data_IF_263076780693
#
_entry.id   IF_263076780693
#
_cell.length_a   1.000
_cell.length_b   1.000
_cell.length_c   1.000
_cell.angle_alpha   90.00
_cell.angle_beta   90.00
_cell.angle_gamma   90.00
#
_symmetry.space_group_name_H-M   'P 1'
#
loop_
_entity.id
_entity.type
_entity.pdbx_description
1 polymer ?
#
# COMPACT_ATOMS: atom_id res chain seq x y z
N UNK A 1 9.50 -28.08 -5.72
CA UNK A 1 10.72 -26.93 -5.68
C UNK A 1 10.23 -25.55 -6.99
N UNK A 2 11.01 -24.59 -6.38
CA UNK A 2 10.55 -23.58 -7.29
C UNK A 2 11.50 -23.12 -8.14
N UNK A 3 11.15 -23.32 -9.47
CA UNK A 3 12.27 -23.10 -10.61
C UNK A 3 12.98 -21.78 -10.18
N UNK A 4 12.91 -20.98 -9.21
CA UNK A 4 14.14 -19.71 -9.24
C UNK A 4 15.15 -20.51 -8.21
N UNK A 5 15.23 -21.28 -7.09
CA UNK A 5 16.52 -21.98 -6.65
C UNK A 5 16.79 -23.31 -7.40
N UNK A 6 18.09 -23.18 -8.12
CA UNK A 6 18.99 -24.09 -9.20
C UNK A 6 20.48 -23.98 -8.35
N UNK A 7 20.12 -24.32 -7.02
CA UNK A 7 21.83 -24.03 -6.62
C UNK A 7 22.92 -25.40 -7.15
N UNK A 8 23.50 -25.74 -7.71
CA UNK A 8 24.53 -26.95 -8.12
C UNK A 8 24.53 -27.66 -6.36
N UNK A 9 24.87 -29.00 -6.44
CA UNK A 9 24.64 -30.02 -5.20
C UNK A 9 26.25 -30.23 -4.58
N UNK A 10 26.97 -29.29 -5.10
CA UNK A 10 28.16 -28.80 -4.42
C UNK A 10 27.97 -27.10 -4.43
N UNK A 11 27.41 -26.48 -4.82
CA UNK A 11 27.15 -24.94 -4.02
C UNK A 11 27.46 -25.21 -2.83
N UNK A 12 28.37 -24.02 -2.36
CA UNK A 12 29.07 -23.29 -1.04
C UNK A 12 29.36 -22.15 -0.89
N UNK A 13 28.70 -21.05 -0.61
CA UNK A 13 29.13 -19.74 -0.21
C UNK A 13 30.73 -19.83 0.72
N UNK A 14 31.60 -19.15 0.36
CA UNK A 14 33.00 -18.62 1.07
C UNK A 14 32.95 -17.84 1.99
N UNK A 15 33.14 -17.99 3.42
CA UNK A 15 33.23 -17.51 4.62
C UNK A 15 33.65 -15.68 4.74
N UNK A 16 34.15 -15.82 3.56
CA UNK A 16 34.27 -14.21 2.97
C UNK A 16 33.31 -13.50 2.26
N UNK A 17 32.16 -14.01 2.49
CA UNK A 17 30.84 -13.65 1.40
C UNK A 17 29.46 -13.69 2.97
N UNK A 18 30.18 -14.07 4.37
CA UNK A 18 29.16 -14.16 5.30
C UNK A 18 29.57 -12.59 6.12
N UNK A 19 28.04 -12.20 6.45
CA UNK A 19 27.90 -11.21 6.82
C UNK A 19 28.43 -10.96 8.42
N UNK A 20 29.51 -10.18 8.66
CA UNK A 20 30.34 -10.20 9.72
C UNK A 20 29.66 -9.23 11.26
N UNK A 21 29.69 -9.46 12.28
CA UNK A 21 29.50 -8.95 13.18
C UNK A 21 30.61 -8.92 14.32
N UNK A 22 31.17 -7.33 14.13
CA UNK A 22 32.43 -7.35 13.98
C UNK A 22 33.70 -7.68 13.23
N UNK A 23 34.08 -8.68 13.97
CA UNK A 23 35.18 -9.40 13.61
C UNK A 23 35.05 -10.73 13.11
N UNK A 24 33.77 -11.43 14.03
CA UNK A 24 33.57 -12.95 13.69
C UNK A 24 32.28 -12.75 12.51
N UNK A 25 32.16 -14.03 11.53
CA UNK A 25 30.65 -14.22 11.32
C UNK A 25 29.70 -14.29 11.31
N UNK A 26 28.37 -13.50 11.41
CA UNK A 26 27.15 -13.17 11.88
C UNK A 26 26.37 -14.42 12.28
N UNK A 27 26.04 -15.18 13.36
CA UNK A 27 25.02 -16.44 13.28
C UNK A 27 24.29 -16.29 13.74
N UNK A 28 22.90 -16.20 12.89
CA UNK A 28 21.32 -16.10 13.41
C UNK A 28 20.75 -17.31 13.79
N UNK A 29 19.62 -17.25 14.14
CA UNK A 29 18.49 -18.44 14.70
C UNK A 29 17.56 -18.50 13.61
N UNK A 30 16.54 -18.92 13.12
CA UNK A 30 15.27 -18.76 12.47
C UNK A 30 14.24 -17.99 13.28
N UNK A 31 13.85 -17.43 12.90
CA UNK A 31 12.41 -16.16 13.43
C UNK A 31 11.14 -16.28 12.38
N UNK A 32 9.93 -16.35 13.29
CA UNK A 32 8.97 -16.21 12.16
C UNK A 32 8.31 -17.71 12.70
N UNK A 33 7.54 -18.18 11.32
CA UNK A 33 6.57 -19.77 11.39
C UNK A 33 7.19 -20.69 11.41
N UNK A 34 8.45 -20.98 11.15
CA UNK A 34 9.16 -21.69 10.58
C UNK A 34 10.14 -21.97 12.26
N UNK A 35 10.36 -20.82 12.96
CA UNK A 35 11.84 -20.95 13.89
C UNK A 35 10.67 -22.12 15.47
N UNK A 36 10.03 -22.16 15.33
CA UNK A 36 9.65 -23.57 16.02
C UNK A 36 9.86 -25.02 15.60
N UNK A 37 10.04 -25.04 13.91
CA UNK A 37 10.53 -26.13 13.43
C UNK A 37 11.84 -26.64 13.48
N UNK A 38 12.35 -25.53 13.60
CA UNK A 38 14.40 -25.82 13.68
C UNK A 38 15.01 -24.35 14.40
N UNK A 39 15.42 -25.12 16.03
CA UNK A 39 16.09 -24.20 16.50
C UNK A 39 17.60 -24.24 16.03
N UNK A 40 18.20 -24.84 15.08
CA UNK A 40 19.53 -24.35 14.67
C UNK A 40 20.09 -22.87 14.46
N UNK A 41 21.25 -22.53 14.54
CA UNK A 41 21.85 -21.12 14.55
C UNK A 41 22.98 -21.30 12.99
N UNK A 42 21.97 -20.54 12.15
CA UNK A 42 22.83 -20.37 10.72
C UNK A 42 23.61 -19.72 10.62
N UNK A 43 24.70 -19.48 9.43
CA UNK A 43 25.28 -18.18 8.62
C UNK A 43 24.55 -17.21 8.24
N UNK A 44 24.71 -16.07 8.29
CA UNK A 44 23.84 -14.83 7.32
C UNK A 44 24.77 -14.35 6.51
N UNK A 45 24.45 -14.57 4.90
CA UNK A 45 24.98 -14.49 3.91
C UNK A 45 23.98 -13.46 2.95
N UNK A 46 24.76 -12.28 2.31
CA UNK A 46 23.79 -11.27 1.22
C UNK A 46 24.53 -11.45 0.03
N UNK A 47 23.39 -12.17 -0.81
CA UNK A 47 23.91 -12.49 -1.99
C UNK A 47 23.24 -11.48 -3.05
N UNK A 48 24.16 -10.44 -3.55
CA UNK A 48 23.90 -9.39 -4.67
C UNK A 48 24.16 -9.87 -6.20
N UNK A 49 23.72 -11.50 -6.23
CA UNK A 49 23.49 -11.37 -7.95
C UNK A 49 22.53 -12.73 -8.03
N UNK A 50 21.87 -12.65 -9.09
CA UNK A 50 20.43 -13.52 -9.35
C UNK A 50 21.03 -14.83 -9.50
N UNK A 51 22.22 -15.22 -9.80
CA UNK A 51 22.70 -16.23 -10.26
C UNK A 51 22.23 -17.79 -9.40
N UNK A 52 21.58 -18.72 -9.83
CA UNK A 52 21.11 -20.09 -9.30
C UNK A 52 19.88 -19.52 -8.04
N UNK A 53 19.64 -18.44 -8.03
CA UNK A 53 18.81 -17.99 -7.12
C UNK A 53 18.74 -16.33 -6.82
N UNK A 54 17.57 -16.06 -6.45
CA UNK A 54 17.22 -14.44 -6.12
C UNK A 54 17.99 -13.87 -5.57
N UNK A 55 18.50 -12.73 -5.32
CA UNK A 55 19.32 -11.83 -5.02
C UNK A 55 18.66 -11.21 -3.46
N UNK A 56 19.11 -11.60 -2.43
CA UNK A 56 18.47 -11.36 -1.18
C UNK A 56 19.62 -12.21 -0.06
N UNK A 57 19.12 -12.27 1.15
CA UNK A 57 19.43 -12.87 2.78
C UNK A 57 19.20 -14.14 2.37
N UNK A 58 20.47 -15.12 3.02
CA UNK A 58 20.35 -16.37 2.88
C UNK A 58 21.01 -16.94 4.39
N UNK A 59 20.67 -17.82 4.91
CA UNK A 59 20.73 -18.89 6.16
C UNK A 59 21.56 -19.94 5.07
N UNK A 60 22.93 -19.95 5.89
CA UNK A 60 23.86 -21.14 5.76
C UNK A 60 24.24 -21.95 6.71
N UNK A 61 24.37 -23.06 6.20
CA UNK A 61 24.62 -23.99 7.23
C UNK A 61 26.43 -23.89 7.68
N UNK A 62 27.14 -25.00 8.26
CA UNK A 62 28.57 -24.94 8.73
C UNK A 62 29.25 -25.21 7.60
N UNK A 63 28.80 -25.94 6.30
CA UNK A 63 29.29 -26.21 5.43
C UNK A 63 29.56 -25.54 3.82
N UNK A 64 28.68 -24.24 4.72
CA UNK A 64 28.48 -23.24 3.51
C UNK A 64 27.23 -23.37 2.63
N UNK A 65 26.84 -24.44 3.03
CA UNK A 65 25.36 -24.64 2.10
C UNK A 65 23.79 -23.91 2.19
N UNK A 66 23.42 -23.27 1.65
CA UNK A 66 22.08 -22.41 1.64
C UNK A 66 21.29 -23.34 1.76
N UNK A 67 20.06 -23.09 2.76
CA UNK A 67 19.08 -23.87 4.03
C UNK A 67 18.14 -22.86 3.66
N UNK A 68 17.92 -21.88 3.80
CA UNK A 68 16.98 -21.06 3.89
C UNK A 68 17.01 -19.59 3.52
N UNK A 69 16.25 -19.25 2.27
CA UNK A 69 15.57 -17.81 1.76
C UNK A 69 15.25 -16.79 3.09
N UNK A 70 15.90 -16.08 3.86
CA UNK A 70 15.15 -14.51 4.31
C UNK A 70 14.31 -13.80 3.72
N UNK A 71 13.10 -13.77 3.27
CA UNK A 71 12.18 -13.03 2.50
C UNK A 71 11.69 -12.39 3.65
N UNK A 72 11.76 -10.74 3.10
CA UNK A 72 11.22 -10.06 3.82
C UNK A 72 9.62 -10.06 4.08
N UNK A 73 9.29 -9.58 5.43
CA UNK A 73 7.39 -9.24 5.88
C UNK A 73 7.08 -7.85 4.36
N UNK A 74 8.06 -7.10 4.26
CA UNK A 74 7.68 -6.30 3.60
C UNK A 74 8.25 -6.07 2.26
N UNK A 75 8.00 -6.10 0.57
CA UNK A 75 8.28 -6.05 -0.57
C UNK A 75 9.04 -7.44 -0.55
N UNK A 76 8.67 -8.90 -0.31
CA UNK A 76 9.04 -10.44 -0.43
C UNK A 76 8.79 -10.81 -1.51
N UNK A 77 8.98 -11.85 -2.12
CA UNK A 77 9.01 -12.48 -3.31
C UNK A 77 8.12 -13.47 -3.12
N UNK A 78 8.26 -14.39 -2.04
CA UNK A 78 7.47 -15.65 -1.99
C UNK A 78 5.89 -15.45 -0.80
N UNK A 79 5.53 -15.78 -1.36
CA UNK A 79 3.55 -16.32 -0.27
C UNK A 79 3.06 -17.05 0.10
N UNK A 80 4.21 -18.04 -0.14
CA UNK A 80 3.78 -19.49 0.08
C UNK A 80 4.81 -20.20 0.75
N UNK A 81 5.00 -20.88 2.35
CA UNK A 81 5.78 -21.97 2.33
C UNK A 81 5.78 -23.08 1.41
N UNK A 82 7.61 -23.45 1.48
CA UNK A 82 7.80 -24.99 0.34
C UNK A 82 6.97 -25.57 1.14
N UNK A 83 6.71 -26.70 0.39
CA UNK A 83 5.98 -28.18 0.93
C UNK A 83 4.71 -28.18 2.09
N UNK A 84 4.07 -26.71 2.16
CA UNK A 84 2.38 -26.23 3.00
C UNK A 84 1.81 -25.83 1.88
N UNK A 85 0.44 -25.87 2.24
CA UNK A 85 -0.01 -25.04 1.50
C UNK A 85 -0.39 -23.75 2.56
N UNK A 86 0.29 -23.42 3.46
CA UNK A 86 -0.02 -22.00 4.48
C UNK A 86 0.75 -21.27 3.54
N UNK A 87 0.06 -20.08 3.57
CA UNK A 87 0.65 -18.74 3.31
C UNK A 87 0.97 -17.67 3.98
N UNK A 88 1.95 -16.95 3.77
CA UNK A 88 3.01 -15.74 4.77
C UNK A 88 2.11 -14.80 4.57
N UNK A 89 1.30 -14.07 5.02
CA UNK A 89 1.34 -12.34 4.53
C UNK A 89 2.82 -11.36 4.19
N UNK A 90 2.67 -11.07 3.05
CA UNK A 90 3.36 -9.88 2.41
C UNK A 90 2.87 -8.61 2.78
N UNK A 91 3.51 -7.69 2.62
CA UNK A 91 3.08 -6.17 2.32
C UNK A 91 3.87 -5.89 1.37
N UNK A 92 3.75 -5.24 0.34
CA UNK A 92 3.98 -4.85 -0.81
C UNK A 92 3.95 -3.02 0.06
N UNK A 93 4.61 -2.26 -0.49
CA UNK A 93 5.26 -1.07 -0.20
C UNK A 93 5.89 -0.41 -1.68
N UNK A 94 5.02 -0.62 -2.60
CA UNK A 94 5.49 0.15 -3.95
C UNK A 94 5.67 1.66 -4.59
N UNK A 95 5.81 2.47 -3.18
CA UNK A 95 6.29 3.64 -3.69
C UNK A 95 8.10 3.49 -3.02
N UNK A 96 8.33 2.61 -2.22
CA UNK A 96 9.57 2.37 -2.40
C UNK A 96 10.12 1.59 -3.18
N UNK A 97 9.28 0.71 -3.28
CA UNK A 97 10.00 -0.03 -4.86
C UNK A 97 9.93 0.94 -5.94
N UNK A 98 9.28 1.61 -6.50
CA UNK A 98 9.93 3.03 -7.35
C UNK A 98 10.49 3.81 -7.49
N UNK A 99 10.49 4.27 -6.06
CA UNK A 99 12.13 4.82 -5.81
C UNK A 99 13.22 4.16 -5.78
N UNK A 100 13.23 2.95 -5.73
CA UNK A 100 14.37 1.76 -5.57
C UNK A 100 14.65 1.84 -6.77
N UNK A 101 13.76 1.70 -7.95
CA UNK A 101 13.84 1.43 -9.38
C UNK A 101 14.58 2.73 -9.77
N UNK A 102 14.33 3.47 -9.26
CA UNK A 102 14.79 4.96 -10.19
C UNK A 102 16.54 5.30 -9.43
N UNK A 103 16.49 5.04 -8.46
CA UNK A 103 18.25 5.06 -7.84
C UNK A 103 18.57 4.20 -8.41
N UNK A 104 18.18 2.81 -8.54
CA UNK A 104 19.32 1.99 -9.09
C UNK A 104 19.53 2.28 -10.76
N UNK A 105 18.49 3.06 -11.73
CA UNK A 105 18.66 3.21 -12.87
C UNK A 105 19.77 4.26 -13.07
N UNK A 106 19.46 5.58 -12.39
CA UNK A 106 20.46 6.58 -12.18
C UNK A 106 21.74 6.06 -11.88
N UNK A 107 21.99 5.13 -10.61
CA UNK A 107 23.31 5.23 -10.29
C UNK A 107 24.16 4.03 -11.15
N UNK A 108 23.47 2.73 -11.61
CA UNK A 108 24.16 2.39 -12.94
C UNK A 108 23.76 2.10 -14.02
N UNK A 109 23.34 3.94 -14.33
CA UNK A 109 23.07 4.65 -15.90
C UNK A 109 22.56 3.40 -17.16
N UNK A 110 22.07 2.83 -16.53
CA UNK A 110 20.52 1.87 -17.39
C UNK A 110 18.99 2.23 -17.34
N UNK A 111 19.02 3.71 -16.60
CA UNK A 111 17.81 4.46 -16.88
C UNK A 111 17.49 4.15 -18.15
N UNK A 112 16.03 3.91 -18.79
CA UNK A 112 15.49 4.31 -19.84
C UNK A 112 15.28 5.78 -20.20
N UNK A 113 15.98 6.53 -20.72
CA UNK A 113 16.14 8.10 -20.99
C UNK A 113 14.99 8.13 -22.06
N UNK A 114 14.15 7.85 -22.50
CA UNK A 114 13.98 7.42 -23.78
C UNK A 114 12.06 7.26 -23.15
N UNK A 115 12.25 6.29 -22.54
CA UNK A 115 10.78 6.32 -21.69
C UNK A 115 10.61 7.61 -20.72
N UNK A 116 11.54 8.13 -19.90
CA UNK A 116 11.32 9.37 -19.32
C UNK A 116 11.11 10.48 -19.94
N UNK A 117 11.16 10.74 -20.99
CA UNK A 117 11.58 11.47 -22.55
C UNK A 117 10.23 12.10 -23.04
N UNK A 118 9.57 10.55 -22.98
CA UNK A 118 8.58 10.32 -23.74
C UNK A 118 7.30 11.00 -22.66
N UNK A 119 6.97 10.45 -21.73
CA UNK A 119 6.80 10.86 -20.19
C UNK A 119 6.54 12.29 -19.94
N UNK A 120 7.95 13.20 -20.21
CA UNK A 120 8.13 14.56 -20.22
C UNK A 120 7.09 15.27 -21.18
N UNK A 121 7.07 14.56 -22.60
CA UNK A 121 6.48 15.29 -23.68
C UNK A 121 4.85 15.45 -23.50
N UNK A 122 4.68 13.96 -22.88
CA UNK A 122 3.29 13.59 -22.90
C UNK A 122 2.70 14.86 -21.96
N UNK A 123 3.39 14.37 -20.97
CA UNK A 123 3.14 16.15 -19.76
C UNK A 123 2.81 17.30 -20.53
N UNK A 124 3.27 17.75 -21.19
CA UNK A 124 3.49 18.96 -21.81
C UNK A 124 2.58 19.25 -22.58
N UNK A 125 2.04 18.20 -23.70
CA UNK A 125 0.92 18.35 -24.35
C UNK A 125 -0.40 18.15 -23.49
N UNK A 126 -0.47 17.85 -22.70
CA UNK A 126 -1.29 17.28 -21.09
C UNK A 126 -2.14 18.83 -21.04
N UNK A 127 -0.26 19.63 -20.37
CA UNK A 127 -0.94 20.56 -20.02
C UNK A 127 -1.19 22.06 -21.05
N UNK A 128 -0.18 21.67 -22.25
CA UNK A 128 -0.83 22.82 -22.65
C UNK A 128 -2.72 22.62 -23.65
N UNK A 129 -2.76 21.40 -23.28
CA UNK A 129 -4.05 20.97 -23.53
C UNK A 129 -5.63 21.47 -22.57
N UNK A 130 -4.91 21.78 -21.52
CA UNK A 130 -5.46 22.41 -20.13
C UNK A 130 -6.08 21.14 -19.22
N UNK A 131 -5.03 20.07 -19.86
CA UNK A 131 -5.40 18.62 -18.68
C UNK A 131 -4.20 18.33 -17.89
N UNK A 132 -5.05 18.56 -16.48
CA UNK A 132 -4.14 18.34 -15.53
C UNK A 132 -3.24 17.17 -15.01
N UNK A 133 -1.47 16.98 -15.60
CA UNK A 133 -1.16 16.03 -16.14
C UNK A 133 -0.63 15.61 -14.79
N UNK A 134 -0.93 15.92 -13.41
CA UNK A 134 -1.05 14.81 -12.36
C UNK A 134 -1.90 13.81 -12.33
N UNK A 135 -3.30 14.32 -12.76
CA UNK A 135 -4.22 13.40 -12.51
C UNK A 135 -4.18 12.69 -13.24
N UNK A 136 -3.82 12.86 -14.60
CA UNK A 136 -4.10 11.93 -16.04
C UNK A 136 -2.89 10.91 -15.17
N UNK A 137 -1.68 11.07 -14.98
CA UNK A 137 -0.39 10.09 -14.74
C UNK A 137 -1.01 9.04 -13.31
N UNK A 138 -1.55 10.10 -12.43
CA UNK A 138 -2.26 9.01 -11.60
C UNK A 138 -3.45 8.00 -11.95
N UNK A 139 -4.22 8.55 -12.71
CA UNK A 139 -5.05 7.81 -13.73
C UNK A 139 -4.87 6.51 -14.24
N UNK A 140 -4.14 6.78 -15.23
CA UNK A 140 -2.91 5.62 -15.80
C UNK A 140 -2.33 4.74 -15.04
N UNK A 141 -1.80 4.86 -14.13
CA UNK A 141 -0.75 4.15 -13.14
C UNK A 141 -1.33 3.04 -12.28
N UNK A 142 -2.76 3.20 -12.14
CA UNK A 142 -4.09 2.93 -10.74
C UNK A 142 -4.77 1.87 -11.89
N UNK A 143 -4.97 0.61 -10.83
CA UNK A 143 -6.42 -0.17 -11.71
C UNK A 143 -7.44 -0.27 -10.92
N UNK A 144 -8.27 0.29 -12.21
CA UNK A 144 -9.72 0.75 -12.32
C UNK A 144 -10.54 0.18 -10.71
N UNK A 145 -10.00 -0.62 -10.11
CA UNK A 145 -11.07 -0.81 -9.08
C UNK A 145 -10.26 -0.14 -7.68
N UNK A 146 -9.37 0.68 -8.05
CA UNK A 146 -8.79 1.55 -6.93
C UNK A 146 -8.96 3.26 -7.38
N UNK A 147 -8.96 3.30 -9.18
CA UNK A 147 -9.42 4.44 -9.48
C UNK A 147 -10.99 4.64 -9.53
N UNK A 148 -11.92 3.50 -9.03
CA UNK A 148 -13.54 4.15 -8.99
C UNK A 148 -13.78 4.72 -7.71
N UNK A 149 -13.01 4.79 -6.56
CA UNK A 149 -13.49 5.13 -5.24
C UNK A 149 -13.10 6.42 -5.30
N UNK A 150 -11.87 7.02 -5.83
CA UNK A 150 -11.24 7.94 -6.16
C UNK A 150 -12.20 9.40 -6.99
N UNK A 151 -12.74 8.52 -8.14
CA UNK A 151 -13.91 8.97 -9.27
C UNK A 151 -15.42 8.91 -8.78
N UNK A 152 -15.59 8.43 -7.43
CA UNK A 152 -16.73 8.49 -6.51
C UNK A 152 -16.34 9.76 -5.83
N UNK A 153 -15.91 9.95 -5.15
CA UNK A 153 -15.01 10.50 -4.22
C UNK A 153 -14.68 11.97 -5.26
N UNK A 154 -14.64 12.17 -6.04
CA UNK A 154 -14.65 13.10 -7.28
C UNK A 154 -15.72 13.93 -7.59
N UNK A 155 -16.83 12.80 -7.93
CA UNK A 155 -18.08 13.53 -8.43
C UNK A 155 -18.76 13.82 -7.26
N UNK A 156 -18.62 13.33 -6.05
CA UNK A 156 -19.19 13.90 -4.42
C UNK A 156 -19.16 15.34 -4.75
N UNK A 157 -17.29 15.73 -5.03
CA UNK A 157 -16.98 17.25 -4.48
C UNK A 157 -17.59 17.97 -6.16
N UNK A 158 -17.48 17.49 -7.09
CA UNK A 158 -18.51 18.72 -8.12
C UNK A 158 -19.85 18.31 -8.06
N UNK A 159 -20.50 17.62 -7.43
CA UNK A 159 -21.85 17.58 -6.86
C UNK A 159 -21.84 18.81 -5.99
N UNK A 160 -20.94 18.76 -4.74
CA UNK A 160 -21.38 20.10 -3.21
C UNK A 160 -20.54 21.01 -4.33
N UNK A 161 -19.59 21.26 -5.04
CA UNK A 161 -19.14 22.50 -5.30
C UNK A 161 -20.31 22.97 -6.27
N UNK A 162 -21.29 22.01 -7.19
CA UNK A 162 -22.36 22.64 -7.87
C UNK A 162 -23.26 23.04 -6.83
N UNK A 163 -23.57 22.66 -6.14
CA UNK A 163 -24.00 23.33 -4.78
C UNK A 163 -24.05 24.05 -3.96
N UNK A 164 -22.70 24.50 -3.55
CA UNK A 164 -22.25 25.19 -2.77
C UNK A 164 -21.67 27.23 -4.16
N UNK A 165 -21.85 26.67 -5.25
CA UNK A 165 -22.15 27.62 -5.85
C UNK A 165 -23.30 28.11 -6.26
N UNK A 166 -24.68 27.73 -5.86
CA UNK A 166 -26.09 28.41 -6.08
C UNK A 166 -26.48 28.61 -5.09
N UNK A 167 -25.72 29.05 -3.88
CA UNK A 167 -25.51 29.68 -2.46
C UNK A 167 -25.49 31.44 -2.65
N UNK A 168 -26.45 31.93 -2.19
CA UNK A 168 -26.21 33.92 -2.58
C UNK A 168 -24.71 34.40 -1.83
N UNK A 169 -24.35 33.72 -0.95
CA UNK A 169 -22.91 34.17 -0.49
C UNK A 169 -21.78 33.84 -1.36
N UNK A 170 -22.18 32.89 -2.30
CA UNK A 170 -20.62 32.60 -2.96
C UNK A 170 -21.17 32.95 -4.94
N UNK A 171 -22.11 33.09 -4.97
CA UNK A 171 -22.55 34.04 -6.18
C UNK A 171 -21.58 34.82 -6.64
N UNK A 172 -21.25 35.95 -5.48
CA UNK A 172 -20.48 37.05 -6.27
C UNK A 172 -18.65 36.83 -6.31
N UNK A 173 -18.37 35.41 -6.16
CA UNK A 173 -16.82 35.17 -5.74
C UNK A 173 -16.29 34.78 -6.62
N UNK A 174 -15.19 35.22 -7.06
CA UNK A 174 -14.45 34.90 -8.09
C UNK A 174 -14.06 33.36 -8.30
N UNK A 175 -14.25 32.31 -9.55
CA UNK A 175 -13.31 31.19 -9.16
C UNK A 175 -12.36 30.96 -8.30
N UNK A 176 -11.33 31.15 -7.99
CA UNK A 176 -10.51 31.47 -7.52
C UNK A 176 -10.59 31.74 -5.71
N UNK A 177 -11.29 32.33 -5.73
CA UNK A 177 -12.32 32.72 -4.44
C UNK A 177 -13.10 31.73 -3.77
N UNK A 178 -13.56 31.40 -4.90
CA UNK A 178 -14.73 29.79 -4.63
C UNK A 178 -13.74 28.51 -4.23
N UNK A 179 -12.60 28.30 -4.97
CA UNK A 179 -12.13 27.37 -5.18
C UNK A 179 -11.82 27.28 -3.01
N UNK A 180 -10.90 28.05 -3.09
CA UNK A 180 -10.23 28.22 -1.65
C UNK A 180 -11.41 28.44 -0.34
N UNK A 181 -12.47 28.75 -0.78
CA UNK A 181 -13.57 28.80 0.24
C UNK A 181 -13.96 27.34 0.60
N UNK A 182 -14.25 26.63 -0.64
CA UNK A 182 -15.08 25.19 -0.75
C UNK A 182 -13.62 24.77 -0.27
N UNK A 183 -12.27 24.62 -0.39
CA UNK A 183 -11.33 24.13 0.43
C UNK A 183 -11.19 24.02 1.92
N UNK A 184 -11.96 24.87 2.54
CA UNK A 184 -11.47 24.98 3.83
C UNK A 184 -13.35 24.35 4.39
N UNK A 185 -14.15 23.90 3.65
CA UNK A 185 -15.38 23.30 3.77
C UNK A 185 -15.53 21.93 4.50
N UNK A 186 -16.43 21.85 5.47
CA UNK A 186 -16.75 21.00 6.37
C UNK A 186 -16.35 19.52 5.93
N UNK A 187 -16.55 19.17 4.27
CA UNK A 187 -16.96 18.22 3.93
C UNK A 187 -15.37 17.69 3.67
N UNK A 188 -14.41 18.95 3.13
CA UNK A 188 -12.83 18.18 2.69
C UNK A 188 -12.14 17.83 4.07
N UNK A 189 -12.71 19.18 5.31
CA UNK A 189 -11.88 18.32 6.82
C UNK A 189 -12.10 17.32 7.03
N UNK A 190 -13.74 16.48 6.67
CA UNK A 190 -14.14 15.31 7.33
C UNK A 190 -13.15 14.19 6.05
N UNK A 191 -13.18 14.44 4.64
CA UNK A 191 -12.19 13.28 3.98
C UNK A 191 -11.16 13.71 4.06
N UNK A 192 -10.46 14.38 4.87
CA UNK A 192 -8.81 14.09 5.10
C UNK A 192 -8.88 13.37 6.58
N UNK A 193 -10.00 13.34 7.64
CA UNK A 193 -10.11 12.61 9.05
C UNK A 193 -10.35 11.61 8.08
N UNK A 194 -11.09 10.76 7.37
CA UNK A 194 -11.33 9.63 6.98
C UNK A 194 -10.12 9.06 6.40
N UNK A 195 -9.23 9.87 5.41
CA UNK A 195 -7.58 9.24 5.51
C UNK A 195 -6.94 9.11 6.40
N UNK A 196 -6.79 9.99 7.37
CA UNK A 196 -6.32 9.80 8.89
C UNK A 196 -6.76 8.53 9.54
N UNK A 197 -8.14 8.45 9.63
CA UNK A 197 -9.29 7.46 10.34
C UNK A 197 -8.69 6.23 9.99
N UNK A 198 -8.19 6.15 8.72
CA UNK A 198 -8.56 4.76 7.95
C UNK A 198 -6.83 4.02 7.70
N UNK A 199 -6.24 4.97 8.11
CA UNK A 199 -4.32 4.84 8.22
C UNK A 199 -4.03 3.95 9.82
N UNK A 200 -4.79 5.02 10.53
CA UNK A 200 -4.92 4.88 11.99
C UNK A 200 -5.51 3.21 12.50
N UNK A 201 -6.14 3.07 11.77
CA UNK A 201 -7.20 1.80 12.10
C UNK A 201 -6.52 0.74 11.44
N UNK A 202 -6.21 1.19 10.23
CA UNK A 202 -4.97 -0.13 9.56
C UNK A 202 -4.18 -0.77 10.28
N UNK A 203 -3.60 0.39 11.05
CA UNK A 203 -2.34 -0.10 11.78
C UNK A 203 -2.67 -0.25 13.41
N UNK A 204 -4.17 -0.28 13.67
CA UNK A 204 -4.56 -0.83 14.76
C UNK A 204 -4.60 -2.30 14.47
N UNK A 205 -5.73 -2.69 13.40
CA UNK A 205 -5.45 -3.89 12.39
C UNK A 205 -4.21 -4.97 12.45
N UNK A 206 -3.32 -4.61 11.91
CA UNK A 206 -1.93 -4.80 12.23
C UNK A 206 -1.31 -5.88 13.02
N UNK A 207 -1.79 -4.60 14.31
CA UNK A 207 -1.19 -4.96 15.71
C UNK A 207 -1.87 -6.06 16.44
N UNK A 208 -3.07 -5.79 15.79
CA UNK A 208 -4.47 -6.84 16.87
C UNK A 208 -3.85 -8.22 15.75
N UNK A 209 -3.79 -8.46 14.84
CA UNK A 209 -3.32 -9.21 13.81
C UNK A 209 -1.78 -10.23 14.48
N UNK A 210 -1.11 -9.82 15.40
CA UNK A 210 0.15 -10.44 16.09
C UNK A 210 -0.42 -11.11 17.37
N UNK A 211 -1.69 -11.02 17.93
CA UNK A 211 -2.19 -11.62 18.91
C UNK A 211 -2.50 -12.99 18.55
N UNK A 212 -2.06 -14.42 18.50
CA UNK A 212 -2.82 -15.56 18.27
C UNK A 212 -3.91 -15.82 18.68
N UNK A 213 -4.03 -15.53 19.82
CA UNK A 213 -5.39 -15.68 20.54
C UNK A 213 -6.74 -14.83 19.62
N UNK A 214 -6.30 -13.70 18.90
CA UNK A 214 -7.39 -12.75 18.67
C UNK A 214 -7.82 -13.18 17.19
N UNK A 215 -6.68 -13.83 16.55
CA UNK A 215 -6.38 -13.80 14.86
C UNK A 215 -7.06 -15.89 14.82
N UNK A 216 -7.41 -16.60 16.30
CA UNK A 216 -7.70 -17.43 15.95
C UNK A 216 -9.53 -17.20 16.57
N UNK A 217 -9.98 -15.66 17.24
CA UNK A 217 -11.58 -15.70 17.60
C UNK A 217 -11.30 -15.05 16.08
N UNK A 218 -10.75 -14.32 15.12
CA UNK A 218 -11.13 -13.81 14.03
C UNK A 218 -11.68 -14.93 13.01
N UNK A 219 -11.15 -15.85 12.86
CA UNK A 219 -11.01 -17.33 11.80
C UNK A 219 -12.45 -17.86 12.48
N UNK A 220 -12.90 -17.97 13.57
CA UNK A 220 -14.04 -18.49 13.86
C UNK A 220 -15.27 -17.75 13.73
N UNK A 221 -14.96 -16.28 13.58
CA UNK A 221 -16.06 -15.77 13.34
C UNK A 221 -16.43 -15.80 11.98
N UNK A 222 -15.02 -15.62 11.12
CA UNK A 222 -14.84 -15.97 9.43
C UNK A 222 -15.48 -16.90 8.77
N UNK A 223 -15.18 -18.28 9.88
CA UNK A 223 -16.19 -19.78 9.45
C UNK A 223 -17.32 -19.49 9.68
N UNK A 224 -18.06 -18.81 10.60
CA UNK A 224 -19.52 -18.52 10.98
C UNK A 224 -20.41 -17.81 10.23
N UNK A 225 -19.78 -16.76 9.49
CA UNK A 225 -20.34 -15.55 8.34
C UNK A 225 -20.19 -16.34 7.47
N UNK A 226 -18.93 -17.14 6.89
CA UNK A 226 -19.13 -17.73 5.19
C UNK A 226 -20.17 -18.44 5.06
N UNK A 227 -20.13 -19.25 6.17
CA UNK A 227 -21.56 -20.36 6.53
C UNK A 227 -22.98 -19.63 6.77
N UNK A 228 -23.51 -18.91 7.27
CA UNK A 228 -24.45 -18.09 7.44
C UNK A 228 -24.92 -16.50 6.64
N UNK A 229 -23.69 -15.96 6.51
CA UNK A 229 -24.27 -14.52 5.51
C UNK A 229 -23.52 -15.36 3.96
N UNK A 230 -24.59 -15.37 3.02
CA UNK A 230 -24.18 -15.23 1.75
C UNK A 230 -23.48 -13.79 0.98
N UNK A 231 -23.83 -13.29 1.94
CA UNK A 231 -22.42 -11.94 1.04
C UNK A 231 -21.43 -11.88 1.74
N UNK A 232 -21.13 -12.77 2.36
CA UNK A 232 -19.71 -12.16 3.24
C UNK A 232 -18.34 -12.75 1.95
N UNK A 233 -18.71 -13.90 1.60
CA UNK A 233 -17.90 -14.62 0.61
C UNK A 233 -18.42 -14.71 -0.25
N UNK A 234 -18.04 -14.97 -1.93
CA UNK A 234 -18.60 -15.36 -3.13
C UNK A 234 -19.02 -13.84 -4.06
N UNK A 235 -19.62 -14.25 -5.46
CA UNK A 235 -19.81 -13.36 -6.07
C UNK A 235 -20.44 -12.28 -5.94
N UNK A 236 -21.61 -12.33 -4.48
CA UNK A 236 -22.05 -11.20 -4.22
C UNK A 236 -21.43 -10.48 -2.81
N UNK A 237 -19.92 -11.00 -2.45
CA UNK A 237 -19.32 -10.05 -1.64
C UNK A 237 -19.48 -8.38 -1.33
N UNK A 238 -18.99 -7.86 -2.09
CA UNK A 238 -18.97 -6.35 -3.26
C UNK A 238 -20.18 -6.06 -2.59
N UNK A 239 -21.65 -6.57 -2.45
CA UNK A 239 -22.40 -5.59 -2.30
C UNK A 239 -22.08 -5.28 -0.47
N UNK A 240 -21.79 -6.08 0.18
CA UNK A 240 -21.76 -6.02 1.45
C UNK A 240 -20.47 -4.86 2.07
N UNK A 241 -19.25 -4.96 0.67
CA UNK A 241 -17.95 -3.44 0.75
C UNK A 241 -19.03 -2.79 0.69
N UNK A 242 -19.80 -2.57 -0.29
CA UNK A 242 -20.83 -1.43 -1.26
C UNK A 242 -21.87 -0.32 0.46
N UNK A 243 -22.08 -1.26 0.78
CA UNK A 243 -23.18 -0.48 2.42
C UNK A 243 -22.25 0.68 2.89
N UNK A 244 -21.12 -0.12 3.82
CA UNK A 244 -20.67 1.34 4.11
C UNK A 244 -19.98 1.88 3.33
N UNK A 245 -19.40 1.88 2.03
CA UNK A 245 -18.78 2.99 0.80
C UNK A 245 -19.72 3.69 0.70
N UNK A 246 -20.95 3.25 0.59
CA UNK A 246 -22.13 4.51 0.16
C UNK A 246 -22.81 4.81 1.06
N UNK A 247 -22.85 4.58 2.66
CA UNK A 247 -23.02 5.45 4.02
C UNK A 247 -21.56 6.71 3.86
N UNK A 248 -20.41 6.37 3.98
CA UNK A 248 -19.52 7.26 3.83
C UNK A 248 -19.74 7.90 2.80
N UNK A 249 -19.81 7.88 1.70
CA UNK A 249 -20.09 8.88 0.79
C UNK A 249 -21.44 9.46 0.54
N UNK A 250 -22.04 9.09 0.92
CA UNK A 250 -23.32 9.67 1.17
C UNK A 250 -23.04 10.89 2.28
N UNK A 251 -22.58 10.39 4.16
CA UNK A 251 -22.22 11.06 4.71
C UNK A 251 -21.54 12.29 4.64
N UNK A 252 -20.36 12.20 4.01
CA UNK A 252 -19.45 13.09 2.65
C UNK A 252 -20.21 14.13 2.27
N UNK A 253 -21.04 13.85 1.44
CA UNK A 253 -22.04 14.71 0.44
C UNK A 253 -23.48 15.26 1.67
N UNK A 254 -23.68 15.06 2.27
CA UNK A 254 -24.13 15.79 3.13
C UNK A 254 -23.62 16.60 4.12
N UNK A 255 -22.38 16.35 4.36
CA UNK A 255 -21.22 17.21 5.58
C UNK A 255 -21.10 18.61 4.56
N UNK A 256 -20.75 18.24 3.22
CA UNK A 256 -20.31 18.68 2.50
C UNK A 256 -20.78 20.04 1.81
N UNK A 257 -22.34 19.49 2.09
CA UNK A 257 -23.41 20.62 1.89
C UNK A 257 -24.05 21.31 2.71
N UNK A 258 -22.85 21.21 3.71
CA UNK A 258 -23.78 22.32 5.20
C UNK A 258 -24.94 21.60 5.61
N UNK A 259 -25.30 20.42 5.67
CA UNK A 259 -26.68 19.74 6.07
C UNK A 259 -26.21 19.64 7.71
N UNK A 260 -25.50 19.02 7.78
CA UNK A 260 -24.98 18.40 8.89
C UNK A 260 -23.68 19.01 9.29
N UNK A 261 -23.26 19.89 10.81
CA UNK A 261 -22.32 20.33 10.75
C UNK A 261 -22.09 21.25 9.99
N UNK A 262 -22.61 22.20 10.16
CA UNK A 262 -22.43 23.79 9.62
C UNK A 262 -21.69 24.60 10.43
N UNK A 263 -20.73 25.36 10.02
CA UNK A 263 -19.48 25.64 10.41
C UNK A 263 -20.28 27.24 11.08
N UNK A 264 -20.07 27.40 12.34
CA UNK A 264 -20.34 28.50 13.05
C UNK A 264 -19.76 29.62 12.34
N UNK A 265 -20.61 30.95 11.76
CA UNK A 265 -19.73 31.60 11.17
C UNK A 265 -18.55 32.35 12.55
N UNK A 266 -17.75 32.41 12.17
CA UNK A 266 -16.95 33.31 13.03
C UNK A 266 -17.04 34.93 12.52
N UNK A 267 -17.94 35.37 13.46
CA UNK A 267 -18.45 36.80 13.63
C UNK A 267 -16.60 37.72 14.19
N UNK A 268 -15.69 38.19 13.42
CA UNK A 268 -14.55 38.71 13.44
C UNK A 268 -14.74 40.33 14.05
N UNK A 269 -14.53 40.06 15.96
CA UNK A 269 -15.09 41.41 16.36
C UNK A 269 -13.88 42.42 16.18
N UNK A 270 -14.29 43.36 15.60
CA UNK A 270 -13.88 44.59 14.77
C UNK A 270 -13.44 45.19 16.02
N UNK A 271 -11.89 45.03 16.10
CA UNK A 271 -10.86 45.79 16.82
C UNK A 271 -9.93 47.24 15.85
#
# INVERSE_FOLDING_TARGET
QSKDFSFPSGFHFSPDQYVKSGDQPKRESLTGGQASSDSNSYYVVHKTTTEYGPAGRYFVNEQGVPVYLADPGINGIYDRLPGTTNTVAKFTAPKATLMSYIIKGILSRELPWGLVLLGVMITIVLELSGVPSLAFAVGVYLPISTSAPIFVGGAVRWLVDKYLRKKPENVTLTEEKMAAETDKSPGVLLASGYIAGGTLAGVLFAFLNLKEGIVNKLKVYEEWATHHNPFFEGPNSDLLGLIPFLLLTIMLYVVGRELLLKPKAYVRKNE
#
